data_IF_924326565061
#
_entry.id   IF_924326565061
#
_cell.length_a   1.000
_cell.length_b   1.000
_cell.length_c   1.000
_cell.angle_alpha   90.00
_cell.angle_beta   90.00
_cell.angle_gamma   90.00
#
_symmetry.space_group_name_H-M   'P 1'
#
loop_
_entity.id
_entity.type
_entity.pdbx_description
1 polymer ?
#
# COMPACT_ATOMS: atom_id res chain seq x y z
N UNK A 1 -2.30 -0.63 11.96
CA UNK A 1 -3.16 -1.50 11.20
C UNK A 1 -3.71 -1.64 9.88
N UNK A 2 -3.99 -0.54 9.17
CA UNK A 2 -4.23 -0.28 7.86
C UNK A 2 -3.73 -0.96 7.03
N UNK A 3 -2.26 -0.88 7.40
CA UNK A 3 -1.15 -1.69 6.57
C UNK A 3 -1.31 -3.04 6.78
N UNK A 4 -1.41 -3.56 7.66
CA UNK A 4 -1.62 -5.22 8.09
C UNK A 4 -2.77 -5.71 7.25
N UNK A 5 -3.88 -5.05 7.40
CA UNK A 5 -4.85 -5.25 6.47
C UNK A 5 -4.53 -5.16 5.42
N UNK A 6 -3.86 -4.41 4.52
CA UNK A 6 -3.59 -4.32 3.32
C UNK A 6 -2.90 -5.31 2.51
N UNK A 7 -1.69 -5.93 3.13
CA UNK A 7 -0.89 -6.83 3.28
C UNK A 7 -1.55 -8.02 3.33
N UNK A 8 -2.24 -8.25 4.19
CA UNK A 8 -3.48 -9.80 4.11
C UNK A 8 -4.37 -9.85 3.39
N UNK A 9 -4.89 -8.81 3.02
CA UNK A 9 -6.00 -8.93 1.64
C UNK A 9 -5.45 -9.02 0.50
N UNK A 10 -4.11 -8.34 -0.15
CA UNK A 10 -3.40 -8.64 -1.53
C UNK A 10 -3.08 -9.55 -1.58
N UNK A 11 -3.19 -11.07 -0.46
CA UNK A 11 -3.00 -12.40 -1.18
C UNK A 11 -3.97 -12.61 -2.05
N UNK A 12 -5.35 -12.05 -2.24
CA UNK A 12 -6.69 -12.51 -2.56
C UNK A 12 -6.51 -11.53 -4.25
N UNK A 13 -6.30 -12.20 -5.29
CA UNK A 13 -6.30 -11.39 -6.81
C UNK A 13 -7.69 -11.56 -6.67
N UNK A 14 -8.20 -9.81 -7.12
CA UNK A 14 -9.83 -10.15 -7.69
C UNK A 14 -9.85 -9.77 -9.21
N UNK A 15 -10.68 -10.63 -9.52
CA UNK A 15 -11.02 -10.12 -11.12
C UNK A 15 -12.27 -9.44 -11.52
N UNK A 16 -12.04 -8.16 -12.29
CA UNK A 16 -12.57 -7.22 -12.23
C UNK A 16 -14.09 -7.55 -13.13
N UNK A 17 -13.72 -8.86 -13.85
CA UNK A 17 -14.96 -9.03 -14.75
C UNK A 17 -14.94 -8.16 -16.32
N UNK A 18 -13.60 -7.24 -15.84
CA UNK A 18 -14.03 -5.79 -16.77
C UNK A 18 -12.56 -6.53 -18.28
N UNK A 19 -12.32 -6.19 -18.88
CA UNK A 19 -11.02 -6.88 -20.25
C UNK A 19 -9.98 -7.78 -19.72
N UNK A 20 -10.74 -8.71 -18.72
CA UNK A 20 -9.49 -9.17 -18.19
C UNK A 20 -8.41 -8.76 -17.34
N UNK A 21 -9.12 -7.65 -16.46
CA UNK A 21 -8.03 -6.60 -15.73
C UNK A 21 -8.76 -7.92 -13.99
N UNK A 22 -7.10 -8.48 -14.27
CA UNK A 22 -6.95 -8.64 -12.46
C UNK A 22 -6.11 -7.75 -11.63
N UNK A 23 -6.53 -7.45 -10.07
CA UNK A 23 -5.96 -6.94 -9.42
C UNK A 23 -5.56 -7.39 -8.18
N UNK A 24 -4.45 -7.06 -7.30
CA UNK A 24 -4.21 -7.77 -5.95
C UNK A 24 -5.62 -6.83 -5.24
N UNK A 25 -6.38 -7.33 -4.13
CA UNK A 25 -7.32 -7.16 -3.28
C UNK A 25 -6.84 -6.06 -2.29
N UNK A 26 -5.43 -5.75 -2.52
CA UNK A 26 -5.16 -4.74 -1.61
C UNK A 26 -5.78 -2.98 -1.94
N UNK A 27 -6.05 -3.09 -3.50
CA UNK A 27 -6.44 -1.72 -4.16
C UNK A 27 -7.44 -1.05 -3.49
N UNK A 28 -8.44 -2.21 -2.00
CA UNK A 28 -9.78 -1.93 -1.84
C UNK A 28 -9.40 -1.02 -0.73
N UNK A 29 -8.41 -1.11 0.09
CA UNK A 29 -8.42 -0.59 1.54
C UNK A 29 -7.17 0.55 1.06
N UNK A 30 -6.36 0.86 -0.13
CA UNK A 30 -5.78 2.23 -0.48
C UNK A 30 -5.97 3.40 -0.19
N UNK A 31 -7.39 3.80 -0.67
CA UNK A 31 -7.86 5.55 -0.38
C UNK A 31 -8.08 5.37 1.19
N UNK A 32 -7.94 4.44 1.68
CA UNK A 32 -8.63 4.59 2.98
C UNK A 32 -6.89 5.06 3.81
N UNK A 33 -6.14 4.25 3.14
CA UNK A 33 -4.61 4.33 4.00
C UNK A 33 -3.66 5.69 3.14
N UNK A 34 -4.38 6.00 1.89
CA UNK A 34 -3.97 7.48 1.48
C UNK A 34 -4.43 8.74 2.13
N UNK A 35 -5.95 8.54 2.67
CA UNK A 35 -6.50 9.69 3.49
C UNK A 35 -5.55 9.61 4.62
N UNK A 36 -5.37 8.47 5.30
CA UNK A 36 -5.08 7.92 6.78
C UNK A 36 -3.49 8.84 6.64
N UNK A 37 -2.55 8.33 5.83
CA UNK A 37 -1.36 8.65 5.64
C UNK A 37 -0.94 10.57 5.61
N UNK A 38 -2.06 11.10 4.46
CA UNK A 38 -1.70 12.05 4.03
C UNK A 38 -2.16 13.14 5.38
N UNK A 39 -3.68 12.52 6.00
CA UNK A 39 -3.71 13.47 7.50
C UNK A 39 -2.79 13.23 8.69
N UNK A 40 -2.24 11.93 8.60
CA UNK A 40 -1.58 11.91 9.67
C UNK A 40 -0.24 12.96 9.37
N UNK A 41 0.39 13.29 8.14
CA UNK A 41 1.64 13.86 7.43
C UNK A 41 0.80 15.38 8.18
N UNK A 42 -0.12 15.50 7.96
CA UNK A 42 -0.24 17.10 7.47
C UNK A 42 -0.78 17.72 8.65
N UNK A 43 -1.90 16.56 9.84
CA UNK A 43 -1.80 17.12 10.84
C UNK A 43 -0.92 16.82 11.74
N UNK A 44 0.02 15.60 12.39
CA UNK A 44 0.57 15.66 13.39
C UNK A 44 1.94 15.51 12.98
N UNK A 45 2.39 15.93 11.45
CA UNK A 45 4.01 16.03 11.16
C UNK A 45 4.40 15.32 10.77
N UNK A 46 5.77 15.58 10.22
CA UNK A 46 6.20 14.20 9.65
C UNK A 46 7.03 12.94 10.67
N UNK A 47 7.36 14.04 11.47
CA UNK A 47 8.12 12.96 12.69
C UNK A 47 7.51 11.53 13.11
N UNK A 48 5.66 12.24 13.55
CA UNK A 48 4.52 11.64 14.12
C UNK A 48 4.77 10.23 13.13
N UNK A 49 4.32 11.12 11.76
CA UNK A 49 3.70 9.85 10.39
C UNK A 49 4.99 8.83 10.51
N UNK A 50 6.36 9.34 10.71
CA UNK A 50 7.33 8.34 10.51
C UNK A 50 7.50 7.42 11.85
N UNK A 51 7.26 8.10 12.75
CA UNK A 51 6.88 6.89 14.03
C UNK A 51 5.38 5.94 14.26
N UNK A 52 4.46 6.34 13.24
CA UNK A 52 3.18 6.02 12.96
C UNK A 52 3.48 4.65 11.77
N UNK A 53 4.20 4.79 10.86
CA UNK A 53 5.10 3.80 10.00
C UNK A 53 5.95 2.92 10.70
N UNK A 54 6.64 2.99 11.57
CA UNK A 54 7.71 2.16 11.81
C UNK A 54 6.84 1.19 12.65
N UNK A 55 5.66 1.67 13.46
CA UNK A 55 5.20 1.05 14.56
C UNK A 55 3.79 -0.27 13.87
N UNK A 56 3.64 0.47 12.18
CA UNK A 56 2.92 -0.23 11.53
C UNK A 56 3.34 -1.46 10.81
N UNK A 57 4.94 -1.35 10.52
CA UNK A 57 6.07 -2.44 10.07
C UNK A 57 6.26 -3.33 10.97
N UNK A 58 6.33 -2.92 12.40
CA UNK A 58 6.48 -3.56 13.60
C UNK A 58 5.55 -4.59 13.68
N UNK A 59 3.96 -4.00 13.78
CA UNK A 59 2.98 -4.74 13.69
C UNK A 59 2.82 -5.97 12.57
N UNK A 60 3.12 -5.39 11.75
CA UNK A 60 3.31 -6.38 10.65
C UNK A 60 4.51 -7.69 10.02
N UNK A 61 5.60 -7.14 10.67
CA UNK A 61 6.48 -8.35 10.82
C UNK A 61 6.39 -9.14 12.17
N UNK A 62 5.62 -8.57 13.18
CA UNK A 62 4.79 -9.84 14.20
C UNK A 62 3.52 -10.23 13.59
N UNK A 63 2.67 -9.95 12.97
CA UNK A 63 1.80 -10.51 12.18
C UNK A 63 2.54 -11.86 11.14
N UNK A 64 3.62 -11.21 10.55
CA UNK A 64 4.11 -12.77 9.95
C UNK A 64 4.54 -13.92 10.59
N UNK A 65 5.24 -13.08 11.67
CA UNK A 65 5.93 -14.10 12.07
C UNK A 65 5.00 -14.85 13.04
N UNK A 66 3.95 -14.49 13.68
CA UNK A 66 2.98 -15.42 14.62
C UNK A 66 2.35 -16.58 13.35
N UNK A 67 2.27 -15.51 12.28
CA UNK A 67 1.40 -16.71 11.32
C UNK A 67 1.94 -17.51 10.64
N UNK A 68 3.16 -17.49 10.34
CA UNK A 68 4.20 -18.40 9.50
C UNK A 68 4.77 -19.39 11.19
N UNK A 69 4.48 -18.99 12.10
CA UNK A 69 4.80 -19.78 13.17
C UNK A 69 3.56 -20.49 13.34
N UNK A 70 2.75 -20.38 13.05
CA UNK A 70 1.19 -21.01 13.13
C UNK A 70 1.95 -22.56 12.34
N UNK A 71 1.61 -22.05 10.94
CA UNK A 71 2.09 -23.20 10.04
C UNK A 71 2.84 -24.09 10.57
N UNK A 72 3.82 -24.08 11.70
CA UNK A 72 4.95 -25.18 11.98
C UNK A 72 4.31 -25.94 12.85
N UNK A 73 3.48 -25.32 13.55
CA UNK A 73 2.67 -26.17 14.77
C UNK A 73 1.65 -27.42 14.36
N UNK A 74 2.02 -28.34 14.69
CA UNK A 74 0.93 -29.55 14.94
C UNK A 74 -1.01 -29.57 15.08
N UNK A 75 -1.60 -29.57 13.87
CA UNK A 75 -2.89 -29.70 14.06
C UNK A 75 -3.51 -30.66 14.84
N UNK A 76 -4.45 -30.81 15.55
CA UNK A 76 -5.54 -32.21 16.23
C UNK A 76 -5.96 -32.70 14.88
N UNK A 77 -5.95 -34.14 14.76
CA UNK A 77 -6.48 -34.59 13.69
C UNK A 77 -8.41 -34.22 12.89
N UNK A 78 -8.99 -33.57 14.22
CA UNK A 78 -9.91 -33.09 13.64
C UNK A 78 -10.35 -31.86 13.12
N UNK A 79 -9.60 -31.52 12.59
CA UNK A 79 -9.10 -29.86 12.52
C UNK A 79 -8.34 -29.62 10.97
N UNK A 80 -9.53 -28.99 9.94
CA UNK A 80 -9.17 -29.38 8.54
C UNK A 80 -8.99 -28.08 8.02
N UNK A 81 -8.46 -26.86 8.66
CA UNK A 81 -7.90 -26.26 8.28
C UNK A 81 -6.75 -25.88 7.64
N UNK A 82 -5.62 -26.69 7.98
CA UNK A 82 -4.02 -25.96 7.66
C UNK A 82 -4.13 -25.95 6.25
N UNK A 83 -4.52 -26.68 5.39
CA UNK A 83 -4.42 -26.50 3.47
C UNK A 83 -4.92 -25.44 3.13
N UNK A 84 -5.90 -24.63 4.07
CA UNK A 84 -6.68 -22.95 4.11
C UNK A 84 -5.66 -22.11 4.57
N UNK A 85 -4.97 -22.28 5.85
CA UNK A 85 -3.98 -21.51 6.69
C UNK A 85 -2.74 -21.19 5.34
N UNK A 86 -2.32 -22.52 5.08
CA UNK A 86 -1.49 -22.74 4.50
C UNK A 86 -1.15 -22.19 3.35
N UNK A 87 -2.53 -22.03 2.54
CA UNK A 87 -2.35 -21.09 1.36
C UNK A 87 -2.51 -19.89 1.26
N UNK A 88 -2.88 -19.33 2.35
CA UNK A 88 -3.38 -17.65 2.13
C UNK A 88 -1.74 -16.86 3.14
N UNK A 89 -1.29 -18.24 4.07
CA UNK A 89 -0.12 -17.46 4.95
C UNK A 89 0.88 -17.73 4.40
N UNK A 90 1.57 -18.74 3.64
CA UNK A 90 2.35 -18.82 2.97
C UNK A 90 3.25 -17.86 2.25
N UNK A 91 2.10 -17.09 1.35
CA UNK A 91 2.61 -16.00 0.12
C UNK A 91 2.47 -15.08 1.33
N UNK A 92 1.95 -14.45 2.49
CA UNK A 92 2.52 -13.18 3.72
C UNK A 92 3.72 -12.70 3.70
N UNK A 93 4.91 -13.53 4.07
CA UNK A 93 6.51 -13.23 3.91
C UNK A 93 6.60 -12.48 2.75
N UNK A 94 6.47 -13.36 1.56
CA UNK A 94 6.96 -12.86 -0.05
C UNK A 94 6.05 -11.30 0.04
N UNK A 95 4.65 -11.35 0.46
CA UNK A 95 4.15 -9.67 0.20
C UNK A 95 4.84 -8.77 1.19
N UNK A 96 4.95 -9.13 2.11
CA UNK A 96 5.62 -8.47 2.79
C UNK A 96 6.96 -7.55 2.72
N UNK A 97 7.61 -8.68 2.62
CA UNK A 97 9.18 -7.97 2.04
C UNK A 97 8.95 -7.28 0.37
N UNK A 98 7.92 -7.76 -0.23
CA UNK A 98 7.66 -6.81 -1.39
C UNK A 98 7.17 -5.37 -0.86
N UNK A 99 6.21 -5.27 -0.08
CA UNK A 99 5.93 -3.74 0.06
C UNK A 99 7.00 -2.98 0.64
N UNK A 100 7.56 -3.94 1.43
CA UNK A 100 8.96 -3.05 2.28
C UNK A 100 9.66 -2.47 1.24
N UNK A 101 10.48 -3.66 0.42
CA UNK A 101 11.23 -3.15 -0.76
C UNK A 101 10.68 -1.98 -1.85
N UNK A 102 9.16 -1.77 -2.20
CA UNK A 102 8.75 -1.33 -2.61
C UNK A 102 8.58 0.26 -2.17
N UNK A 103 8.00 0.01 -0.85
CA UNK A 103 8.14 1.77 -0.47
C UNK A 103 9.35 2.19 0.20
N UNK A 104 10.14 1.57 0.08
CA UNK A 104 11.74 2.18 0.24
C UNK A 104 11.56 2.89 -1.37
N UNK A 105 12.01 2.12 -2.16
CA UNK A 105 12.20 2.36 -3.58
C UNK A 105 11.50 3.80 -4.09
N UNK A 106 9.86 3.50 -4.06
CA UNK A 106 8.83 4.60 -3.86
C UNK A 106 8.97 5.97 -3.32
N UNK A 107 9.51 5.82 -2.12
CA UNK A 107 9.64 7.01 -1.46
C UNK A 107 11.04 7.82 -1.95
N UNK A 108 12.08 7.06 -2.43
CA UNK A 108 12.94 7.76 -2.92
C UNK A 108 13.13 7.90 -4.55
N UNK A 109 12.33 7.27 -5.30
CA UNK A 109 12.11 7.92 -6.07
C UNK A 109 10.70 9.04 -6.48
N UNK A 110 10.00 9.08 -5.40
CA UNK A 110 8.82 10.03 -5.25
C UNK A 110 10.06 11.20 -4.93
N UNK A 111 10.43 11.50 -3.64
CA UNK A 111 11.25 12.38 -3.40
C UNK A 111 12.03 13.47 -4.34
N UNK A 112 12.74 12.51 -5.15
CA UNK A 112 13.51 12.86 -6.33
C UNK A 112 12.79 13.93 -7.20
N UNK A 113 11.78 12.88 -7.58
CA UNK A 113 11.61 13.17 -8.84
C UNK A 113 10.74 14.82 -8.48
N UNK A 114 9.98 14.64 -7.23
CA UNK A 114 9.40 15.79 -6.28
C UNK A 114 10.00 17.55 -6.55
N UNK A 115 11.39 16.74 -6.00
CA UNK A 115 12.75 17.80 -5.66
C UNK A 115 13.06 18.31 -7.61
N UNK A 116 13.29 17.39 -8.48
CA UNK A 116 13.30 18.30 -9.39
C UNK A 116 12.40 18.58 -10.45
N UNK A 117 11.10 18.63 -10.27
CA UNK A 117 10.23 19.37 -10.79
C UNK A 117 9.75 20.36 -10.01
N UNK A 118 10.01 20.77 -8.80
CA UNK A 118 9.86 21.99 -7.86
C UNK A 118 10.76 23.35 -8.16
N UNK A 119 12.00 22.62 -9.31
CA UNK A 119 13.16 23.54 -9.00
C UNK A 119 13.34 24.44 -10.31
N UNK A 120 11.90 24.86 -10.73
CA UNK A 120 11.65 26.14 -11.34
C UNK A 120 10.65 27.09 -12.10
N UNK A 121 9.46 26.18 -11.93
CA UNK A 121 7.82 27.25 -12.43
C UNK A 121 6.68 26.75 -11.84
N UNK A 122 5.67 27.84 -12.45
CA UNK A 122 4.99 28.33 -12.41
C UNK A 122 3.60 27.62 -11.96
N UNK A 123 3.59 26.45 -12.99
CA UNK A 123 2.94 25.39 -12.45
C UNK A 123 2.59 23.70 -11.35
N UNK A 124 3.05 24.55 -10.30
CA UNK A 124 3.45 23.76 -9.23
C UNK A 124 2.52 22.50 -8.87
N UNK A 125 1.03 22.54 -9.44
CA UNK A 125 -0.09 21.30 -9.13
C UNK A 125 -0.11 20.45 -9.84
N UNK A 126 0.09 20.45 -11.17
CA UNK A 126 -0.26 19.16 -12.23
C UNK A 126 1.27 18.81 -12.08
N UNK A 127 2.55 19.62 -11.79
CA UNK A 127 4.03 18.96 -12.14
C UNK A 127 3.74 17.86 -10.53
N UNK A 128 3.49 18.46 -9.43
CA UNK A 128 3.25 17.29 -8.09
C UNK A 128 2.34 16.25 -8.33
N UNK A 129 1.41 16.14 -9.66
CA UNK A 129 0.38 15.11 -9.87
C UNK A 129 1.16 13.99 -10.63
N UNK A 130 2.13 14.62 -11.27
CA UNK A 130 2.78 13.64 -11.97
C UNK A 130 4.02 13.57 -11.68
N UNK A 131 4.94 14.04 -10.59
CA UNK A 131 5.20 13.53 -9.88
C UNK A 131 5.19 12.41 -8.91
N UNK A 132 3.67 12.16 -8.15
CA UNK A 132 3.03 11.81 -7.59
C UNK A 132 2.90 10.57 -8.22
N UNK A 133 2.51 10.27 -9.71
CA UNK A 133 1.58 9.19 -10.03
C UNK A 133 2.99 8.35 -10.58
N UNK A 134 4.34 9.30 -10.77
CA UNK A 134 5.21 8.18 -11.83
C UNK A 134 5.94 7.47 -10.25
N UNK A 135 6.12 7.99 -9.14
CA UNK A 135 6.50 7.21 -7.72
C UNK A 135 5.84 6.81 -7.71
N UNK A 136 4.27 6.03 -7.65
CA UNK A 136 3.29 5.67 -7.43
C UNK A 136 3.46 4.07 -8.66
N UNK A 137 3.97 4.61 -9.93
CA UNK A 137 4.16 3.41 -11.07
C UNK A 137 5.50 2.84 -10.68
N UNK A 138 6.23 3.62 -10.20
CA UNK A 138 7.29 2.49 -9.31
C UNK A 138 7.41 1.77 -8.37
N UNK A 139 6.54 2.45 -7.02
CA UNK A 139 5.88 1.19 -6.31
C UNK A 139 5.46 0.09 -6.50
N UNK A 140 4.12 0.62 -7.50
CA UNK A 140 3.55 -0.73 -8.68
C UNK A 140 4.34 -1.82 -9.01
N UNK A 141 5.25 -1.05 -9.86
CA UNK A 141 6.15 -2.32 -10.42
C UNK A 141 6.33 -3.11 -9.42
N UNK A 142 7.46 -2.46 -8.40
CA UNK A 142 8.15 -2.88 -7.51
C UNK A 142 7.15 -3.86 -6.89
N UNK A 143 6.23 -3.80 -6.35
CA UNK A 143 5.22 -4.18 -5.09
C UNK A 143 4.95 -5.74 -5.88
N UNK A 144 4.00 -5.52 -7.33
CA UNK A 144 3.46 -6.39 -7.89
C UNK A 144 4.45 -7.32 -8.46
N UNK A 145 5.56 -6.61 -8.77
CA UNK A 145 6.98 -7.80 -9.50
C UNK A 145 7.03 -8.72 -8.28
N UNK A 146 7.73 -8.03 -7.38
CA UNK A 146 7.95 -8.87 -6.01
C UNK A 146 6.89 -9.46 -5.33
N UNK A 147 6.30 -9.32 -5.36
CA UNK A 147 4.95 -10.37 -4.97
C UNK A 147 4.56 -11.66 -5.74
N UNK A 148 4.23 -10.99 -6.88
CA UNK A 148 3.70 -12.35 -7.88
C UNK A 148 4.21 -12.86 -8.74
N UNK A 149 5.40 -12.46 -9.74
CA UNK A 149 6.26 -13.00 -10.67
C UNK A 149 6.66 -14.42 -9.73
N UNK A 150 6.26 -15.84 -10.86
CA UNK A 150 6.73 -16.91 -10.82
C UNK A 150 6.06 -17.52 -9.63
N UNK A 151 4.61 -16.92 -9.46
CA UNK A 151 3.39 -17.48 -8.62
C UNK A 151 2.10 -17.10 -9.54
N UNK A 152 2.12 -16.26 -10.47
CA UNK A 152 1.17 -15.80 -12.05
C UNK A 152 1.72 -15.75 -13.02
N UNK A 153 1.30 -15.81 -13.66
CA UNK A 153 1.69 -15.84 -15.69
C UNK A 153 2.05 -14.08 -15.61
N UNK A 154 3.20 -14.34 -16.21
CA UNK A 154 4.19 -12.73 -16.35
C UNK A 154 3.18 -11.89 -16.97
N UNK A 155 2.53 -12.39 -17.66
CA UNK A 155 1.32 -11.49 -18.95
C UNK A 155 -0.01 -10.80 -17.70
N UNK A 156 0.30 -11.81 -16.75
CA UNK A 156 -1.19 -11.21 -16.19
C UNK A 156 -0.58 -10.39 -14.79
N UNK A 157 0.88 -10.41 -14.34
CA UNK A 157 1.85 -9.67 -13.68
C UNK A 157 1.54 -7.99 -14.15
N UNK A 158 1.88 -7.76 -15.73
CA UNK A 158 1.80 -6.56 -16.45
C UNK A 158 0.53 -6.29 -16.36
N UNK A 159 -0.82 -7.05 -16.58
CA UNK A 159 -1.52 -6.64 -17.09
C UNK A 159 -2.35 -5.82 -15.36
N UNK A 160 -2.05 -6.70 -14.31
CA UNK A 160 -2.05 -6.65 -12.53
C UNK A 160 -1.55 -5.02 -12.45
N UNK A 161 -0.03 -4.67 -13.00
CA UNK A 161 0.31 -3.40 -12.78
C UNK A 161 -0.24 -2.19 -13.47
N UNK A 162 -0.68 -2.45 -14.27
CA UNK A 162 -1.54 -1.59 -15.00
C UNK A 162 -2.44 -0.81 -14.84
N UNK A 163 -3.32 -2.34 -14.45
CA UNK A 163 -4.86 -1.79 -13.72
C UNK A 163 -4.52 -1.52 -12.52
N UNK A 164 -4.09 -2.02 -11.56
CA UNK A 164 -3.66 -1.24 -10.48
C UNK A 164 -3.25 0.16 -10.46
N UNK A 165 -2.44 0.57 -11.59
CA UNK A 165 -1.67 1.84 -11.28
C UNK A 165 -3.18 2.82 -11.83
N UNK A 166 -3.98 2.37 -12.60
CA UNK A 166 -5.09 2.91 -13.59
C UNK A 166 -6.16 3.04 -12.47
N UNK A 167 -6.50 2.43 -11.45
CA UNK A 167 -7.20 2.39 -10.69
C UNK A 167 -6.94 3.15 -8.92
N UNK A 168 -5.57 3.22 -8.91
CA UNK A 168 -4.82 3.69 -7.97
C UNK A 168 -5.03 5.22 -8.14
N UNK A 169 -4.37 5.94 -9.36
CA UNK A 169 -4.88 7.36 -9.61
C UNK A 169 -6.57 7.86 -10.00
N UNK A 170 -7.62 6.54 -10.25
CA UNK A 170 -8.33 7.08 -10.17
C UNK A 170 -9.02 7.15 -8.42
N UNK A 171 -8.42 6.34 -7.56
CA UNK A 171 -8.71 6.22 -6.01
C UNK A 171 -8.30 7.55 -5.67
N UNK A 172 -6.80 8.31 -6.11
CA UNK A 172 -6.22 8.97 -5.94
C UNK A 172 -7.05 10.38 -5.97
N UNK A 173 -7.54 10.43 -7.26
CA UNK A 173 -8.54 11.33 -7.36
C UNK A 173 -10.02 11.93 -6.94
N UNK A 174 -10.40 10.33 -6.49
CA UNK A 174 -11.45 10.38 -5.82
C UNK A 174 -11.18 10.74 -4.30
N UNK A 175 -10.00 10.56 -3.50
CA UNK A 175 -9.99 10.32 -2.01
C UNK A 175 -9.73 12.13 -1.46
N UNK A 176 -8.61 13.08 -3.04
CA UNK A 176 -8.58 14.23 -2.43
C UNK A 176 -9.04 14.80 -2.03
N UNK A 177 -10.75 15.46 -2.50
CA UNK A 177 -11.77 15.81 -1.84
C UNK A 177 -12.39 15.78 -0.07
N UNK A 178 -12.24 14.13 0.01
CA UNK A 178 -12.29 13.74 1.22
C UNK A 178 -10.54 14.24 2.43
N UNK A 179 -9.71 13.63 1.80
CA UNK A 179 -8.48 14.26 2.17
C UNK A 179 -8.66 15.51 3.00
N UNK A 180 -8.83 16.79 1.99
CA UNK A 180 -9.02 17.69 1.78
C UNK A 180 -10.48 18.69 3.59
N UNK A 181 -11.16 17.80 3.38
CA UNK A 181 -12.38 17.61 4.38
C UNK A 181 -11.92 17.20 5.64
N UNK A 182 -11.16 16.00 5.72
CA UNK A 182 -11.23 15.06 7.13
C UNK A 182 -9.29 15.95 7.50
N UNK A 183 -9.01 16.85 7.02
CA UNK A 183 -7.68 17.02 7.15
C UNK A 183 -7.90 18.40 8.18
N UNK A 184 -9.09 19.42 7.27
CA UNK A 184 -10.23 20.67 8.01
C UNK A 184 -9.84 19.98 9.58
N UNK A 185 -11.43 19.09 9.70
CA UNK A 185 -11.61 18.57 10.23
C UNK A 185 -10.78 18.17 11.92
N UNK A 186 -9.31 17.33 11.66
CA UNK A 186 -8.47 17.06 12.00
C UNK A 186 -7.86 17.82 12.71
N UNK A 187 -7.62 19.14 12.11
CA UNK A 187 -6.87 19.92 12.25
C UNK A 187 -7.48 20.98 13.40
N UNK A 188 -8.83 21.11 13.04
CA UNK A 188 -10.23 21.69 14.16
C UNK A 188 -10.15 21.24 15.39
N UNK A 189 -9.40 19.72 15.58
CA UNK A 189 -9.25 19.41 16.91
C UNK A 189 -7.81 19.05 17.44
N UNK A 190 -7.12 19.63 17.27
CA UNK A 190 -5.68 20.29 18.02
C UNK A 190 -5.85 21.39 19.04
N UNK A 191 -5.32 20.56 20.26
CA UNK A 191 -4.85 21.46 21.00
C UNK A 191 -4.25 22.47 20.55
N UNK A 192 -4.70 24.20 20.65
CA UNK A 192 -3.66 25.29 20.65
C UNK A 192 -2.40 24.85 21.43
N UNK A 193 -1.35 24.60 20.52
CA UNK A 193 -0.01 24.54 21.54
C UNK A 193 0.00 25.99 22.73
N UNK A 194 0.43 25.50 23.41
CA UNK A 194 0.78 26.82 24.56
C UNK A 194 1.85 27.18 24.75
#
# INVERSE_FOLDING_TARGET
MAFTIANLITVKIIDLNIFGLEVPAGVLIYPLVYILTNVMTEVYGEETARRTLILGIAADVLFVFMTTLMLFLPSPGWYTGDSSLAFVFTQTPRILVASYISYLAGNLVNARVTTIVNRGTSYLTLKNYGAISLGELVDNILFIGLAFIGSVPLIDVVIMIFSHWVISLIWCAIAQPFTNKTVKWAAEGKPVEA
#
